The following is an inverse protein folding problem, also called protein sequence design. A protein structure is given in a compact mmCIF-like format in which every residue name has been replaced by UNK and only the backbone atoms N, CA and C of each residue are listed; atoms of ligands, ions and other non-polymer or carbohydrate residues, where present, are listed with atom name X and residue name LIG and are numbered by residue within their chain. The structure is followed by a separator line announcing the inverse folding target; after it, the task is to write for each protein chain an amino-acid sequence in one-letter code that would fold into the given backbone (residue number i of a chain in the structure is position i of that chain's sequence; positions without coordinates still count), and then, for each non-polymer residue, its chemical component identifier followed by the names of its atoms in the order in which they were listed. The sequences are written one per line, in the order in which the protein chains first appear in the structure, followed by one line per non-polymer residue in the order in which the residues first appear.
data_IF_673312686436
#
_entry.id   IF_673312686436
#
_cell.length_a   1.000
_cell.length_b   1.000
_cell.length_c   1.000
_cell.angle_alpha   90.00
_cell.angle_beta   90.00
_cell.angle_gamma   90.00
#
_symmetry.space_group_name_H-M   'P 1'
#
loop_
_entity.id
_entity.type
_entity.pdbx_description
1 polymer ?
#
# COMPACT_ATOMS: atom_id res chain seq x y z
N UNK A 1 37.17 -48.36 28.51
CA UNK A 1 36.14 -48.95 28.84
C UNK A 1 35.10 -47.93 29.31
N UNK A 2 33.48 -47.75 28.52
CA UNK A 2 33.18 -48.17 27.10
C UNK A 2 32.83 -46.78 26.49
N UNK A 3 32.90 -46.08 25.19
CA UNK A 3 31.99 -46.98 24.15
C UNK A 3 30.94 -46.65 24.11
N UNK A 4 30.38 -45.67 23.60
CA UNK A 4 29.19 -45.31 22.64
C UNK A 4 29.33 -44.07 21.98
N UNK A 5 29.93 -43.95 20.52
CA UNK A 5 29.33 -43.46 19.61
C UNK A 5 27.84 -43.16 19.25
N UNK A 6 27.24 -42.54 18.90
CA UNK A 6 26.38 -42.09 17.31
C UNK A 6 25.95 -41.16 17.02
N UNK A 7 25.95 -39.88 16.29
CA UNK A 7 25.25 -39.09 15.80
C UNK A 7 24.67 -39.71 14.58
N UNK A 8 23.16 -39.51 14.35
CA UNK A 8 22.95 -39.56 12.94
C UNK A 8 21.24 -39.09 13.10
N UNK A 9 21.04 -37.87 12.00
CA UNK A 9 19.84 -37.14 11.58
C UNK A 9 18.79 -38.40 10.95
N UNK A 10 17.44 -37.21 11.62
CA UNK A 10 16.30 -38.04 10.87
C UNK A 10 15.22 -36.93 10.51
N UNK A 11 15.01 -36.17 9.63
CA UNK A 11 14.48 -35.52 8.98
C UNK A 11 13.15 -35.91 9.16
N UNK A 12 12.11 -34.66 10.04
CA UNK A 12 10.41 -35.01 9.52
C UNK A 12 9.97 -34.09 8.66
N UNK A 13 10.45 -33.86 7.38
CA UNK A 13 10.00 -33.29 6.35
C UNK A 13 8.18 -33.28 6.12
N UNK A 14 7.02 -32.29 6.49
CA UNK A 14 5.86 -32.48 6.19
C UNK A 14 5.13 -30.88 6.50
N UNK A 15 5.69 -29.89 6.33
CA UNK A 15 4.75 -28.89 6.43
C UNK A 15 3.39 -29.30 4.95
N UNK A 16 2.56 -29.38 5.76
CA UNK A 16 1.24 -29.40 5.10
C UNK A 16 0.70 -28.70 5.00
N UNK A 17 1.30 -27.39 4.37
CA UNK A 17 0.48 -26.23 3.72
C UNK A 17 -1.10 -26.86 2.80
N UNK A 18 -1.60 -27.18 3.78
CA UNK A 18 -2.83 -27.04 3.50
C UNK A 18 -3.34 -25.53 2.29
N UNK A 19 -3.40 -25.95 1.38
CA UNK A 19 -3.22 -24.86 0.11
C UNK A 19 -4.70 -25.20 -0.19
N UNK A 20 -5.95 -24.87 0.95
CA UNK A 20 -6.97 -24.20 -0.07
C UNK A 20 -6.83 -23.89 -1.16
N UNK A 21 -6.84 -25.18 -2.27
CA UNK A 21 -7.79 -24.96 -3.70
C UNK A 21 -9.51 -24.61 -3.31
N UNK A 22 -9.29 -23.27 -3.03
CA UNK A 22 -10.74 -22.63 -3.60
C UNK A 22 -10.62 -23.12 -4.81
N UNK A 23 -10.90 -24.54 -5.50
CA UNK A 23 -11.46 -24.59 -7.11
C UNK A 23 -13.14 -23.51 -7.42
N UNK A 24 -12.50 -22.75 -8.14
CA UNK A 24 -13.81 -21.74 -8.21
C UNK A 24 -14.60 -22.39 -8.67
N UNK A 25 -15.72 -22.90 -8.38
CA UNK A 25 -16.71 -23.67 -8.94
C UNK A 25 -17.69 -22.44 -8.69
N UNK A 26 -18.00 -21.82 -10.03
CA UNK A 26 -19.33 -20.56 -10.05
C UNK A 26 -20.54 -21.38 -9.39
N UNK A 27 -20.61 -19.96 -8.09
CA UNK A 27 -21.96 -20.65 -6.94
C UNK A 27 -22.74 -20.23 -8.12
N UNK A 28 -23.84 -21.00 -7.75
CA UNK A 28 -25.26 -20.76 -8.34
C UNK A 28 -25.59 -19.38 -8.12
N UNK A 29 -26.38 -18.78 -9.76
CA UNK A 29 -26.70 -17.09 -9.01
C UNK A 29 -27.78 -17.37 -8.60
N UNK A 30 -27.85 -16.50 -7.72
CA UNK A 30 -29.04 -16.60 -6.54
C UNK A 30 -30.33 -15.93 -7.20
N UNK A 31 -31.21 -16.75 -6.64
CA UNK A 31 -32.73 -16.04 -7.21
C UNK A 31 -33.06 -15.35 -6.81
N UNK A 32 -34.22 -14.29 -7.51
CA UNK A 32 -33.88 -12.84 -7.14
C UNK A 32 -35.24 -13.36 -5.36
N UNK A 33 -35.76 -14.12 -5.29
CA UNK A 33 -36.89 -14.58 -4.04
C UNK A 33 -35.56 -14.79 -2.77
N UNK A 34 -34.50 -15.06 -3.11
CA UNK A 34 -33.23 -15.45 -2.28
C UNK A 34 -32.72 -13.73 -2.00
N UNK A 35 -32.84 -13.63 -3.14
CA UNK A 35 -32.15 -11.93 -2.97
C UNK A 35 -32.82 -10.73 -2.27
N UNK A 36 -34.44 -11.07 -2.35
CA UNK A 36 -35.69 -10.40 -1.86
C UNK A 36 -35.43 -10.75 -0.38
N UNK A 37 -35.24 -12.22 0.17
CA UNK A 37 -35.26 -12.12 1.37
C UNK A 37 -33.76 -11.75 2.40
N UNK A 38 -32.73 -11.65 1.79
CA UNK A 38 -31.72 -11.04 2.45
C UNK A 38 -31.50 -9.79 2.60
N UNK A 39 -32.02 -8.84 1.47
CA UNK A 39 -32.26 -7.02 1.28
C UNK A 39 -33.31 -7.20 2.47
N UNK A 40 -34.44 -7.71 2.46
CA UNK A 40 -35.63 -7.51 4.17
C UNK A 40 -34.76 -7.63 5.06
N UNK A 41 -34.10 -8.68 5.27
CA UNK A 41 -33.13 -9.33 6.21
C UNK A 41 -32.02 -8.03 6.77
N UNK A 42 -31.26 -7.75 5.98
CA UNK A 42 -30.54 -6.79 5.79
C UNK A 42 -31.61 -5.47 6.30
N UNK A 43 -32.49 -4.78 5.83
CA UNK A 43 -32.95 -3.47 5.95
C UNK A 43 -34.30 -3.41 6.48
N UNK A 44 -34.71 -4.78 7.20
CA UNK A 44 -36.13 -5.03 7.84
C UNK A 44 -35.88 -4.75 9.58
N UNK A 45 -36.76 -3.82 10.09
CA UNK A 45 -36.22 -3.35 12.02
C UNK A 45 -36.65 -4.97 12.50
N UNK A 46 -36.03 -4.99 13.78
CA UNK A 46 -36.55 -5.73 15.00
C UNK A 46 -37.77 -6.22 15.04
N UNK A 47 -38.95 -5.64 14.68
CA UNK A 47 -39.95 -5.94 14.75
C UNK A 47 -41.06 -6.76 13.39
N UNK A 48 -40.15 -6.53 12.56
CA UNK A 48 -40.73 -7.07 11.00
C UNK A 48 -39.95 -7.95 10.64
N UNK A 49 -39.11 -8.95 11.64
CA UNK A 49 -38.20 -9.86 11.10
C UNK A 49 -38.92 -11.11 11.74
N UNK A 50 -40.07 -11.33 11.99
CA UNK A 50 -40.34 -12.31 12.45
C UNK A 50 -41.17 -13.04 10.73
N UNK A 51 -41.41 -11.92 9.97
CA UNK A 51 -42.77 -12.26 8.91
C UNK A 51 -41.59 -12.49 8.05
N UNK A 52 -40.43 -12.25 7.68
CA UNK A 52 -39.31 -12.65 6.79
C UNK A 52 -39.01 -14.08 7.30
N UNK A 53 -38.65 -14.24 8.34
CA UNK A 53 -38.48 -15.74 8.79
C UNK A 53 -39.26 -17.07 8.67
N UNK A 54 -40.71 -16.62 8.77
CA UNK A 54 -41.49 -17.30 8.48
C UNK A 54 -42.06 -17.60 7.20
N UNK A 55 -42.23 -16.33 6.19
CA UNK A 55 -42.00 -16.81 4.96
C UNK A 55 -40.92 -17.85 3.97
N UNK A 56 -39.68 -17.48 4.59
CA UNK A 56 -38.48 -18.57 4.37
C UNK A 56 -38.69 -19.77 4.73
N UNK A 57 -39.25 -20.19 5.76
CA UNK A 57 -39.78 -21.47 6.79
C UNK A 57 -40.98 -22.13 5.77
N UNK A 58 -42.03 -21.08 5.35
CA UNK A 58 -43.05 -21.63 4.48
C UNK A 58 -42.53 -22.36 3.57
N UNK A 59 -41.90 -21.58 2.93
CA UNK A 59 -40.89 -22.11 1.20
C UNK A 59 -39.91 -23.00 1.74
N UNK A 60 -40.16 -23.96 2.59
CA UNK A 60 -40.05 -25.38 2.91
C UNK A 60 -38.61 -26.05 2.49
N UNK A 61 -37.50 -24.76 1.84
CA UNK A 61 -36.32 -24.91 2.03
C UNK A 61 -34.97 -23.85 2.06
N UNK A 62 -34.97 -24.12 3.76
CA UNK A 62 -34.47 -23.14 4.69
C UNK A 62 -33.08 -23.51 4.24
N UNK A 63 -32.14 -24.56 3.62
CA UNK A 63 -30.95 -24.71 3.33
C UNK A 63 -30.65 -24.03 2.31
N UNK A 64 -31.59 -24.21 1.26
CA UNK A 64 -31.31 -22.53 0.04
C UNK A 64 -31.42 -21.83 0.51
N UNK A 65 -31.92 -21.01 1.27
CA UNK A 65 -31.71 -19.82 2.20
C UNK A 65 -30.12 -19.79 2.91
N UNK A 66 -30.08 -20.90 3.48
CA UNK A 66 -28.89 -20.73 4.50
C UNK A 66 -27.45 -20.56 3.29
N UNK A 67 -27.33 -21.24 2.47
CA UNK A 67 -26.57 -21.25 1.38
C UNK A 67 -26.55 -19.76 0.42
N UNK A 68 -27.69 -18.86 0.46
CA UNK A 68 -27.92 -18.06 -0.18
C UNK A 68 -26.72 -16.79 0.72
N UNK A 69 -27.29 -17.12 2.19
CA UNK A 69 -26.41 -16.46 2.90
C UNK A 69 -25.15 -16.41 2.98
N UNK A 70 -25.02 -17.57 3.06
CA UNK A 70 -23.09 -17.70 2.97
C UNK A 70 -22.62 -17.19 1.75
N UNK A 71 -23.12 -17.46 0.59
CA UNK A 71 -22.81 -16.43 -0.86
C UNK A 71 -22.78 -15.14 -0.23
N UNK A 72 -23.62 -14.71 0.12
CA UNK A 72 -23.84 -13.25 0.59
C UNK A 72 -22.87 -12.61 1.48
N UNK A 73 -22.76 -13.29 2.30
CA UNK A 73 -21.52 -13.13 3.86
C UNK A 73 -20.03 -13.12 2.62
N UNK A 74 -19.86 -13.77 1.93
CA UNK A 74 -18.28 -14.23 1.26
C UNK A 74 -18.52 -13.00 0.32
N UNK A 75 -19.33 -12.31 -0.19
CA UNK A 75 -19.64 -11.30 -1.33
C UNK A 75 -19.28 -9.99 -0.54
N UNK A 76 -19.83 -9.86 1.02
CA UNK A 76 -19.83 -8.72 1.97
C UNK A 76 -18.08 -8.74 1.83
N UNK A 77 -17.12 -9.98 2.06
CA UNK A 77 -16.03 -10.20 2.01
C UNK A 77 -15.23 -10.06 1.85
N UNK A 78 -15.85 -10.25 0.17
CA UNK A 78 -14.81 -9.45 -1.18
C UNK A 78 -14.86 -7.93 -1.64
N UNK A 79 -16.01 -7.60 -0.99
CA UNK A 79 -16.40 -6.61 -1.44
C UNK A 79 -15.17 -5.52 -0.28
N UNK A 80 -15.57 -5.77 1.23
CA UNK A 80 -14.70 -4.83 1.92
C UNK A 80 -12.92 -5.04 1.64
N UNK A 81 -12.75 -6.16 1.10
CA UNK A 81 -11.16 -6.74 0.65
C UNK A 81 -11.26 -5.66 0.08
N UNK A 82 -11.81 -5.82 -1.85
CA UNK A 82 -11.78 -4.91 -2.26
C UNK A 82 -11.58 -3.28 -2.29
N UNK A 83 -12.41 -2.98 -1.43
CA UNK A 83 -12.69 -1.54 -0.86
C UNK A 83 -11.25 -1.11 -0.21
N UNK A 84 -10.84 -2.15 0.74
CA UNK A 84 -9.76 -1.73 1.71
C UNK A 84 -8.49 -1.88 0.94
N UNK A 85 -8.55 -2.52 -0.23
CA UNK A 85 -7.28 -2.52 -1.49
C UNK A 85 -6.90 -1.47 -2.09
N UNK A 86 -8.36 -0.73 -2.25
CA UNK A 86 -8.07 0.69 -3.44
C UNK A 86 -8.03 1.67 -2.71
N UNK A 87 -8.31 1.65 -1.15
CA UNK A 87 -7.96 2.39 0.16
C UNK A 87 -6.60 3.04 0.65
N UNK A 88 -5.82 1.37 1.00
CA UNK A 88 -4.47 1.66 0.98
C UNK A 88 -3.81 1.92 -0.72
N UNK A 89 -4.40 1.29 -1.67
CA UNK A 89 -3.66 1.61 -2.92
C UNK A 89 -3.49 3.35 -2.96
N UNK A 90 -4.57 3.85 -2.54
CA UNK A 90 -4.55 5.39 -3.23
C UNK A 90 -3.72 6.09 -2.12
N UNK A 91 -3.98 6.12 -0.66
CA UNK A 91 -2.81 6.22 0.53
C UNK A 91 -0.99 6.26 0.15
N UNK A 92 -0.68 4.76 -0.39
CA UNK A 92 0.31 4.69 -1.11
C UNK A 92 0.52 5.91 -2.05
N UNK A 93 -0.48 5.95 -3.05
CA UNK A 93 -0.09 6.58 -4.37
C UNK A 93 0.55 8.37 -3.83
N UNK A 94 -0.60 8.64 -2.99
CA UNK A 94 -0.38 10.58 -2.19
C UNK A 94 0.39 10.56 -1.46
N UNK A 95 0.86 9.39 -0.80
CA UNK A 95 2.35 9.33 0.04
C UNK A 95 3.77 9.24 -0.93
N UNK A 96 3.71 8.78 -1.95
CA UNK A 96 4.62 8.24 -2.88
C UNK A 96 4.47 10.09 -3.46
N UNK A 97 3.59 10.41 -3.91
CA UNK A 97 3.62 12.34 -4.46
C UNK A 97 3.75 13.41 -3.95
N UNK A 98 3.66 12.99 -2.40
CA UNK A 98 4.42 14.36 -1.06
C UNK A 98 5.93 13.82 -1.22
N UNK A 99 6.31 12.34 -0.95
CA UNK A 99 7.82 12.24 -0.77
C UNK A 99 8.21 12.87 -2.00
N UNK A 100 7.91 12.54 -3.40
CA UNK A 100 8.60 13.09 -4.77
C UNK A 100 8.60 14.52 -4.00
N UNK A 101 7.56 15.20 -4.21
CA UNK A 101 7.83 16.21 -3.94
C UNK A 101 8.76 17.04 -2.95
N UNK A 102 8.62 16.55 -1.55
CA UNK A 102 9.30 17.10 -0.59
C UNK A 102 11.28 16.95 -0.94
N UNK A 103 11.31 15.89 -1.67
CA UNK A 103 12.41 15.36 -2.43
C UNK A 103 12.77 16.52 -3.32
N UNK A 104 12.57 17.23 -4.26
CA UNK A 104 12.91 18.06 -5.00
C UNK A 104 12.74 19.39 -4.41
N UNK A 105 12.02 19.68 -2.89
CA UNK A 105 12.58 20.40 -2.51
C UNK A 105 13.66 20.21 -1.68
N UNK A 106 14.10 19.45 -0.93
CA UNK A 106 15.18 19.33 -0.22
C UNK A 106 16.40 19.59 -1.50
N UNK A 107 16.32 19.12 -2.59
CA UNK A 107 17.51 19.12 -3.72
C UNK A 107 17.54 20.45 -3.99
N UNK A 108 16.39 21.46 -4.63
CA UNK A 108 16.37 23.25 -5.04
C UNK A 108 16.90 23.77 -3.35
N UNK A 109 16.96 23.28 -1.84
CA UNK A 109 17.25 24.16 -0.86
C UNK A 109 18.73 24.09 -1.01
N UNK A 110 19.14 22.65 -1.10
CA UNK A 110 20.48 22.01 -1.43
C UNK A 110 21.31 23.06 -2.16
N UNK A 111 20.95 22.87 -3.77
CA UNK A 111 21.83 23.87 -4.36
C UNK A 111 21.36 25.49 -4.27
N UNK A 112 20.69 25.78 -3.91
CA UNK A 112 20.11 27.37 -3.17
C UNK A 112 21.60 27.86 -2.55
N UNK A 113 21.28 27.00 -1.10
CA UNK A 113 22.55 27.30 -0.38
C UNK A 113 23.97 26.99 -0.61
N UNK A 114 24.20 25.89 -1.99
CA UNK A 114 25.51 25.86 -2.14
C UNK A 114 26.06 27.09 -3.12
N UNK A 115 24.74 27.25 -3.65
CA UNK A 115 25.33 28.83 -4.61
C UNK A 115 25.13 29.82 -4.01
N UNK A 116 24.15 30.04 -2.99
CA UNK A 116 24.97 31.36 -1.65
C UNK A 116 26.41 31.64 -1.51
N UNK A 117 26.43 30.17 -0.78
CA UNK A 117 28.12 30.28 -0.32
C UNK A 117 29.61 30.53 -1.60
N UNK A 118 28.63 29.98 -2.47
CA UNK A 118 29.56 30.62 -3.63
C UNK A 118 29.98 31.79 -4.35
N UNK A 119 28.53 32.46 -4.08
CA UNK A 119 28.34 33.48 -4.82
C UNK A 119 29.23 35.03 -3.74
N UNK A 120 28.66 34.66 -2.31
CA UNK A 120 29.52 34.82 -0.90
C UNK A 120 30.95 34.83 -1.60
N UNK A 121 31.39 34.06 -1.27
CA UNK A 121 32.72 33.52 -1.93
C UNK A 121 33.14 35.35 -3.10
N UNK A 122 32.52 34.61 -3.82
CA UNK A 122 33.25 35.36 -5.24
C UNK A 122 33.21 36.51 -5.05
N UNK A 123 31.76 37.13 -5.09
CA UNK A 123 31.41 38.82 -4.85
C UNK A 123 31.77 39.48 -3.84
N UNK A 124 31.82 38.68 -2.26
CA UNK A 124 32.18 39.43 -1.34
C UNK A 124 33.97 39.67 -0.92
N UNK A 125 34.41 37.48 -0.68
CA UNK A 125 35.12 37.64 -0.08
C UNK A 125 37.03 37.83 -1.17
N UNK A 126 36.63 36.95 -2.01
CA UNK A 126 37.72 37.18 -3.53
C UNK A 126 37.97 38.32 -3.94
N UNK A 127 36.53 39.32 -4.35
CA UNK A 127 36.59 40.38 -4.86
C UNK A 127 37.98 41.43 -3.54
N UNK A 128 38.08 41.44 -2.01
CA UNK A 128 39.06 42.02 -1.34
C UNK A 128 40.14 41.63 -1.45
N UNK A 129 40.50 40.27 -2.13
CA UNK A 129 41.61 39.72 -2.07
C UNK A 129 42.37 39.32 -3.55
N UNK A 130 41.34 40.59 -5.22
CA UNK A 130 41.52 40.44 -6.31
C UNK A 130 42.79 40.50 -6.47
N UNK A 131 44.00 41.45 -6.31
CA UNK A 131 45.67 41.62 -6.38
C UNK A 131 45.91 40.38 -6.65
N UNK A 132 45.80 39.36 -5.70
CA UNK A 132 46.44 38.02 -5.62
C UNK A 132 46.21 36.72 -6.75
N UNK A 133 47.24 36.77 -7.57
CA UNK A 133 47.46 35.93 -9.10
C UNK A 133 46.72 34.56 -8.55
N UNK A 134 46.69 34.13 -7.40
CA UNK A 134 46.23 33.16 -6.88
C UNK A 134 44.21 33.12 -6.88
N UNK A 135 44.07 34.24 -6.23
CA UNK A 135 42.39 34.60 -5.83
C UNK A 135 41.98 34.70 -7.38
N UNK A 136 42.63 35.09 -8.48
CA UNK A 136 42.18 35.30 -9.95
C UNK A 136 41.64 33.96 -10.79
N UNK A 137 43.06 33.08 -10.26
CA UNK A 137 42.96 31.80 -11.30
C UNK A 137 41.36 30.97 -9.95
N UNK A 138 41.38 30.69 -8.77
CA UNK A 138 40.12 30.59 -8.09
C UNK A 138 39.03 30.95 -8.41
N UNK A 139 38.82 32.23 -8.59
CA UNK A 139 37.42 32.86 -9.16
C UNK A 139 37.04 32.33 -10.38
N UNK A 140 38.35 32.23 -11.42
CA UNK A 140 37.94 31.20 -12.57
C UNK A 140 37.36 30.18 -12.99
N UNK A 141 38.30 29.54 -11.67
CA UNK A 141 37.91 28.23 -11.77
C UNK A 141 36.20 27.85 -11.42
N UNK A 142 35.44 28.35 -10.14
CA UNK A 142 34.55 28.56 -9.84
C UNK A 142 32.95 29.06 -10.77
N UNK A 143 33.72 29.89 -11.67
CA UNK A 143 32.53 30.05 -12.87
C UNK A 143 31.81 29.36 -13.49
N UNK A 144 32.39 27.74 -13.57
CA UNK A 144 31.96 26.94 -14.41
C UNK A 144 30.68 26.15 -13.40
N UNK A 145 31.57 26.07 -11.74
CA UNK A 145 30.89 25.11 -11.20
C UNK A 145 29.42 26.16 -10.68
N UNK A 146 29.16 27.49 -10.32
CA UNK A 146 28.33 28.21 -10.48
C UNK A 146 27.64 28.21 -11.37
N UNK A 147 27.81 27.86 -12.59
CA UNK A 147 26.99 27.71 -13.69
C UNK A 147 25.94 26.13 -13.92
N UNK A 148 27.14 25.62 -13.47
CA UNK A 148 26.42 24.33 -12.90
C UNK A 148 25.29 24.17 -12.01
N UNK A 149 25.75 24.77 -11.17
CA UNK A 149 24.58 24.60 -9.69
C UNK A 149 23.13 25.43 -10.03
N UNK A 150 23.60 26.34 -11.02
CA UNK A 150 22.26 27.50 -11.66
C UNK A 150 21.44 26.71 -12.52
N UNK A 151 21.78 25.79 -13.34
CA UNK A 151 21.13 25.01 -13.65
C UNK A 151 20.82 23.62 -13.38
N UNK A 152 21.03 23.64 -12.13
CA UNK A 152 20.17 22.22 -11.23
C UNK A 152 18.80 22.86 -10.54
#
# INVERSE_FOLDING_TARGET
MDGSSVASTKDTAGESSDTASTSYQPFPEMSAEQEFFLYELETTDSGSIGLVLRAIYDCGDVRKFSRALEHRIHQYDRNIQKHDAIAINAQIQAASEDISKKSEEIVKYRYYQALKVLEELEHTHLALVEKYRFTQVLAKTMAPVRNEIKAK
#
